data_IF_608066798762
#
_entry.id   IF_608066798762
#
_cell.length_a   1.000
_cell.length_b   1.000
_cell.length_c   1.000
_cell.angle_alpha   90.00
_cell.angle_beta   90.00
_cell.angle_gamma   90.00
#
_symmetry.space_group_name_H-M   'P 1'
#
loop_
_entity.id
_entity.type
_entity.pdbx_description
1 polymer ?
#
# COMPACT_ATOMS: atom_id res chain seq x y z
N UNK A 1 2.50 -10.26 -19.04
CA UNK A 1 3.14 -11.23 -18.53
C UNK A 1 2.54 -10.87 -16.79
N UNK A 2 2.06 -11.88 -15.86
CA UNK A 2 1.72 -11.29 -14.69
C UNK A 2 3.12 -11.84 -13.74
N UNK A 3 3.04 -10.20 -12.75
CA UNK A 3 4.04 -10.48 -11.74
C UNK A 3 3.79 -10.82 -10.30
N UNK A 4 4.71 -11.41 -9.54
CA UNK A 4 4.83 -11.77 -8.45
C UNK A 4 5.05 -10.56 -7.74
N UNK A 5 3.99 -9.99 -6.73
CA UNK A 5 4.43 -9.25 -5.70
C UNK A 5 4.09 -10.16 -4.61
N UNK A 6 5.23 -9.99 -3.40
CA UNK A 6 4.46 -10.19 -1.69
C UNK A 6 4.27 -9.67 -0.90
N UNK A 7 3.11 -9.66 -0.36
CA UNK A 7 2.75 -9.09 0.36
C UNK A 7 3.42 -9.68 2.02
N UNK A 8 4.28 -8.39 2.45
CA UNK A 8 4.83 -9.17 3.69
C UNK A 8 4.78 -8.80 5.06
N UNK A 9 3.08 -8.20 5.26
CA UNK A 9 2.31 -7.81 6.29
C UNK A 9 2.32 -8.64 7.30
N UNK A 10 2.25 -9.88 7.41
CA UNK A 10 2.55 -11.05 8.28
C UNK A 10 3.74 -11.55 8.52
N UNK A 11 4.87 -11.40 8.51
CA UNK A 11 6.01 -10.96 8.84
C UNK A 11 6.41 -10.15 10.04
N UNK A 12 5.35 -9.11 9.80
CA UNK A 12 5.65 -7.72 10.46
C UNK A 12 4.48 -7.78 12.01
N UNK A 13 3.36 -8.89 11.59
CA UNK A 13 2.87 -9.43 12.48
C UNK A 13 3.58 -10.18 13.42
N UNK A 14 4.47 -11.38 13.45
CA UNK A 14 5.07 -12.21 13.57
C UNK A 14 5.77 -10.98 14.70
N UNK A 15 6.61 -10.63 14.00
CA UNK A 15 7.69 -9.27 14.91
C UNK A 15 7.27 -9.03 15.82
N UNK A 16 6.18 -8.02 15.78
CA UNK A 16 5.52 -7.47 16.45
C UNK A 16 4.61 -8.34 18.04
N UNK A 17 4.23 -9.53 17.87
CA UNK A 17 3.65 -10.60 18.36
C UNK A 17 4.90 -11.28 19.96
N UNK A 18 6.10 -10.87 19.20
CA UNK A 18 7.29 -11.32 19.75
C UNK A 18 8.11 -10.26 20.63
N UNK A 19 8.01 -8.64 20.37
CA UNK A 19 8.26 -7.40 21.24
C UNK A 19 9.96 -7.48 20.56
N UNK A 20 10.53 -8.01 19.78
CA UNK A 20 12.14 -7.73 19.28
C UNK A 20 11.68 -7.34 17.34
N UNK A 21 13.09 -7.45 16.95
CA UNK A 21 13.27 -7.92 15.83
C UNK A 21 13.02 -9.13 14.83
N UNK A 22 12.08 -10.07 15.04
CA UNK A 22 12.69 -11.52 14.48
C UNK A 22 11.05 -12.06 14.65
N UNK A 23 10.48 -12.50 13.21
CA UNK A 23 11.78 -12.20 12.10
C UNK A 23 11.26 -11.10 11.32
N UNK A 24 12.77 -10.75 11.05
CA UNK A 24 12.90 -9.00 10.55
C UNK A 24 12.40 -9.31 9.14
N UNK A 25 12.00 -7.67 9.23
CA UNK A 25 10.88 -7.78 8.14
C UNK A 25 12.04 -6.85 6.75
N UNK A 26 12.80 -6.29 6.91
CA UNK A 26 13.77 -6.11 6.07
C UNK A 26 15.19 -7.08 5.39
N UNK A 27 15.08 -7.96 5.75
CA UNK A 27 16.04 -9.33 5.81
C UNK A 27 14.98 -9.81 5.08
N UNK A 28 13.71 -10.39 6.00
CA UNK A 28 12.83 -10.95 4.97
C UNK A 28 12.21 -10.32 3.31
N UNK A 29 12.20 -9.11 3.45
CA UNK A 29 11.61 -8.00 1.81
C UNK A 29 13.19 -8.62 1.09
N UNK A 30 14.25 -8.47 1.84
CA UNK A 30 15.44 -9.02 0.52
C UNK A 30 15.48 -10.56 -0.01
N UNK A 31 15.09 -11.21 1.33
CA UNK A 31 15.62 -12.85 0.13
C UNK A 31 13.78 -13.16 -0.15
N UNK A 32 12.80 -12.55 -0.24
CA UNK A 32 11.50 -12.77 -1.49
C UNK A 32 12.17 -12.12 -2.50
N UNK A 33 12.76 -11.61 -2.73
CA UNK A 33 13.59 -10.98 -4.49
C UNK A 33 14.43 -11.65 -4.44
N UNK A 34 15.32 -12.22 -3.76
CA UNK A 34 16.36 -12.94 -4.18
C UNK A 34 15.75 -14.75 -4.69
N UNK A 35 14.59 -14.77 -4.26
CA UNK A 35 13.57 -15.86 -4.38
C UNK A 35 12.92 -16.06 -6.02
N UNK A 36 13.01 -14.84 -6.63
CA UNK A 36 12.40 -14.60 -7.59
C UNK A 36 10.88 -13.52 -7.52
N UNK A 37 10.43 -12.70 -6.04
CA UNK A 37 9.24 -11.39 -5.93
C UNK A 37 9.85 -10.68 -7.35
N UNK A 38 8.94 -10.31 -8.05
CA UNK A 38 9.29 -8.91 -8.76
C UNK A 38 8.04 -7.54 -8.10
N UNK A 39 8.23 -7.81 -6.70
CA UNK A 39 7.12 -6.83 -5.66
C UNK A 39 7.18 -7.38 -4.97
N UNK A 40 7.32 -5.60 -3.48
CA UNK A 40 7.16 -6.18 -2.28
C UNK A 40 5.88 -5.13 -2.03
N UNK A 41 5.20 -5.94 -0.77
CA UNK A 41 3.80 -5.24 -0.59
C UNK A 41 3.98 -5.12 0.66
N UNK A 42 3.24 -3.66 1.29
CA UNK A 42 3.03 -3.69 2.36
C UNK A 42 1.78 -2.49 2.94
N UNK A 43 1.96 -2.80 4.16
CA UNK A 43 0.17 -1.98 4.12
C UNK A 43 0.49 -1.35 5.87
N UNK A 44 1.17 -0.24 6.09
CA UNK A 44 1.15 0.46 7.11
C UNK A 44 0.00 0.95 7.73
N UNK A 45 -0.66 0.29 8.45
CA UNK A 45 -2.14 0.58 9.30
C UNK A 45 -2.09 1.78 10.11
N UNK A 46 -2.97 2.69 10.34
CA UNK A 46 -2.84 3.97 11.11
C UNK A 46 -2.23 3.37 12.70
N UNK A 47 -2.90 2.25 13.14
CA UNK A 47 -2.78 1.89 14.44
C UNK A 47 -1.17 0.76 14.91
N UNK A 48 -0.63 0.57 13.09
CA UNK A 48 0.71 0.03 12.99
C UNK A 48 0.70 -1.41 13.87
N UNK A 49 -0.27 -2.11 13.81
CA UNK A 49 -0.72 -3.99 14.42
C UNK A 49 0.09 -4.58 13.38
N UNK A 50 0.97 -4.06 12.51
CA UNK A 50 1.51 -5.25 11.71
C UNK A 50 2.93 -4.39 11.10
N UNK A 51 3.10 -3.85 9.85
CA UNK A 51 4.08 -2.25 9.30
C UNK A 51 4.06 -1.01 10.20
N UNK A 52 4.96 -1.13 10.36
CA UNK A 52 4.80 0.63 11.27
C UNK A 52 5.57 1.34 10.04
N UNK A 53 5.32 2.59 10.41
CA UNK A 53 5.75 3.68 9.35
C UNK A 53 6.73 3.44 9.52
N UNK A 54 7.86 3.74 10.51
CA UNK A 54 9.33 3.56 9.95
C UNK A 54 9.53 2.52 9.15
N UNK A 55 9.10 1.25 9.02
CA UNK A 55 9.35 -0.33 7.83
C UNK A 55 9.49 0.36 6.70
N UNK A 56 8.18 1.08 6.83
CA UNK A 56 8.54 1.55 5.05
C UNK A 56 9.74 2.77 4.69
N UNK A 57 10.21 3.58 5.87
CA UNK A 57 11.32 4.05 5.11
C UNK A 57 12.45 2.96 5.06
N UNK A 58 12.66 2.26 6.23
CA UNK A 58 13.66 1.13 6.31
C UNK A 58 13.46 0.32 5.28
N UNK A 59 12.80 -0.48 4.42
CA UNK A 59 12.55 -0.60 3.28
C UNK A 59 12.80 -0.33 1.84
N UNK A 60 12.59 0.94 2.05
CA UNK A 60 13.02 2.11 0.71
C UNK A 60 14.21 1.66 0.21
N UNK A 61 15.37 1.70 0.52
CA UNK A 61 16.94 1.38 0.89
C UNK A 61 17.05 0.13 0.10
N UNK A 62 16.08 -1.01 0.12
CA UNK A 62 16.24 -2.83 0.00
C UNK A 62 15.55 -3.18 -1.18
N UNK A 63 14.23 -2.78 -1.44
CA UNK A 63 13.24 -3.09 -2.35
C UNK A 63 13.68 -2.30 -3.89
N UNK A 64 14.21 -3.24 -4.21
CA UNK A 64 14.69 -3.05 -5.46
C UNK A 64 14.11 -3.68 -6.99
N UNK A 65 12.96 -4.16 -6.58
CA UNK A 65 11.75 -4.43 -7.39
C UNK A 65 10.79 -3.04 -7.55
N UNK A 66 9.62 -3.57 -7.59
CA UNK A 66 8.28 -2.96 -7.63
C UNK A 66 7.60 -3.14 -6.20
N UNK A 67 7.97 -1.31 -5.17
CA UNK A 67 7.58 -1.18 -3.93
C UNK A 67 6.37 -0.74 -3.94
N UNK A 68 5.15 -1.39 -3.32
CA UNK A 68 3.93 -1.15 -3.45
C UNK A 68 3.60 -0.90 -2.00
N UNK A 69 3.09 0.18 -1.62
CA UNK A 69 2.65 0.62 -0.25
C UNK A 69 0.66 1.05 0.14
N UNK A 70 0.27 0.49 0.63
CA UNK A 70 -1.41 0.06 0.88
C UNK A 70 -1.46 1.11 2.08
N UNK A 71 -2.68 1.24 1.67
CA UNK A 71 -3.18 2.21 3.21
C UNK A 71 -4.35 3.40 3.11
N UNK A 72 -4.95 4.01 3.93
CA UNK A 72 -5.66 4.76 4.01
C UNK A 72 -5.15 6.18 3.99
N UNK A 73 -5.24 7.05 3.27
CA UNK A 73 -4.78 7.92 2.20
C UNK A 73 -5.08 9.37 3.39
N UNK A 74 -5.06 9.34 4.90
CA UNK A 74 -4.89 9.90 5.68
C UNK A 74 -3.61 10.94 5.85
N UNK A 75 -3.50 12.45 6.58
CA UNK A 75 -2.22 13.09 6.09
C UNK A 75 -0.77 12.69 6.23
N UNK A 76 -1.02 11.82 7.28
CA UNK A 76 0.36 11.02 8.00
C UNK A 76 0.54 9.91 7.02
N UNK A 77 -0.52 9.10 6.65
CA UNK A 77 -0.02 8.04 5.34
C UNK A 77 0.32 8.82 4.34
N UNK A 78 0.03 9.95 3.74
CA UNK A 78 -0.07 10.98 2.44
C UNK A 78 1.78 11.20 2.46
N UNK A 79 1.68 12.20 3.76
CA UNK A 79 3.46 12.81 4.06
C UNK A 79 4.47 11.99 3.73
N UNK A 80 4.34 10.56 4.14
CA UNK A 80 5.03 9.36 4.53
C UNK A 80 5.42 8.76 3.23
N UNK A 81 4.24 8.73 2.34
CA UNK A 81 4.08 8.29 0.73
C UNK A 81 4.90 9.14 -0.25
N UNK A 82 5.02 10.57 0.21
CA UNK A 82 5.73 11.47 -0.59
C UNK A 82 7.13 11.33 -0.40
N UNK A 83 7.25 11.37 1.05
CA UNK A 83 8.89 11.32 1.36
C UNK A 83 9.12 10.28 0.77
N UNK A 84 9.29 8.70 1.22
CA UNK A 84 9.65 7.30 0.67
C UNK A 84 9.32 7.29 -1.28
N UNK A 85 8.66 7.83 -1.61
CA UNK A 85 8.32 7.87 -3.44
C UNK A 85 8.30 5.90 -3.58
N UNK A 86 7.50 5.17 -3.09
CA UNK A 86 7.16 4.00 -3.57
C UNK A 86 6.80 4.24 -5.02
N UNK A 87 7.33 2.61 -5.95
CA UNK A 87 6.96 3.01 -7.20
C UNK A 87 5.52 2.79 -7.28
N UNK A 88 4.18 2.58 -6.17
CA UNK A 88 2.92 2.23 -6.16
C UNK A 88 2.10 2.63 -4.85
N UNK A 89 1.47 3.42 -4.62
CA UNK A 89 0.62 3.52 -4.20
C UNK A 89 -0.91 3.03 -4.06
N UNK A 90 -1.56 2.26 -3.39
CA UNK A 90 -2.96 1.70 -2.96
C UNK A 90 -3.57 2.16 -2.08
N UNK A 91 -4.43 2.74 -2.96
CA UNK A 91 -5.24 3.70 -1.67
C UNK A 91 -6.42 2.18 -1.28
N UNK A 92 -6.63 2.14 0.06
CA UNK A 92 -7.77 1.46 0.88
C UNK A 92 -8.41 2.61 2.01
N UNK A 93 -9.42 2.26 1.87
CA UNK A 93 -10.61 3.16 3.01
C UNK A 93 -10.75 2.32 4.16
N UNK A 94 -9.73 2.07 4.97
CA UNK A 94 -9.34 1.28 6.29
C UNK A 94 -10.07 2.02 7.48
N UNK A 95 -10.88 1.99 7.72
CA UNK A 95 -11.18 2.66 9.04
C UNK A 95 -10.44 2.34 10.60
N UNK A 96 -9.96 3.33 11.32
CA UNK A 96 -8.92 3.02 12.54
C UNK A 96 -9.48 1.94 13.11
N UNK A 97 -10.75 1.56 13.32
CA UNK A 97 -11.49 0.57 13.84
C UNK A 97 -11.85 -0.90 13.18
N UNK A 98 -11.39 -0.45 12.01
CA UNK A 98 -11.69 -1.57 11.21
C UNK A 98 -10.23 -3.30 11.23
N UNK A 99 -10.92 -4.15 11.18
CA UNK A 99 -10.45 -5.40 11.78
C UNK A 99 -9.48 -5.91 10.69
N UNK A 100 -10.40 -5.99 9.77
CA UNK A 100 -9.90 -6.19 8.20
C UNK A 100 -10.08 -5.25 6.86
N UNK A 101 -9.28 -5.06 6.19
CA UNK A 101 -9.42 -4.45 4.86
C UNK A 101 -10.79 -5.11 4.13
N UNK A 102 -12.08 -5.06 4.45
CA UNK A 102 -12.91 -6.05 3.60
C UNK A 102 -14.03 -5.17 2.74
N UNK A 103 -13.49 -3.61 2.78
CA UNK A 103 -14.82 -3.56 2.13
C UNK A 103 -13.35 -2.22 0.88
N UNK A 104 -14.02 -1.97 -0.31
CA UNK A 104 -13.14 -1.11 -1.46
C UNK A 104 -13.64 0.40 -0.93
N UNK A 105 -13.22 1.13 -1.60
CA UNK A 105 -13.72 2.58 -1.84
C UNK A 105 -15.55 2.44 -2.77
N UNK A 106 -15.92 3.78 -2.18
CA UNK A 106 -17.35 4.09 -3.02
C UNK A 106 -16.28 5.05 -4.04
N UNK A 107 -15.68 4.88 -5.32
CA UNK A 107 -15.59 5.48 -6.42
C UNK A 107 -16.35 6.61 -6.98
N UNK A 108 -17.85 6.32 -6.25
CA UNK A 108 -18.80 7.35 -6.44
C UNK A 108 -18.73 8.56 -6.09
N UNK A 109 -18.97 8.30 -4.96
CA UNK A 109 -18.91 8.95 -3.47
C UNK A 109 -17.51 9.57 -3.37
N UNK A 110 -16.76 9.26 -3.20
CA UNK A 110 -15.20 9.48 -2.77
C UNK A 110 -14.40 9.88 -4.28
N UNK A 111 -15.33 10.23 -5.29
CA UNK A 111 -13.93 10.70 -6.70
C UNK A 111 -13.55 11.69 -5.83
N UNK A 112 -14.32 12.94 -6.22
CA UNK A 112 -13.54 14.12 -6.18
C UNK A 112 -12.37 13.99 -5.03
N UNK A 113 -12.28 13.60 -3.81
CA UNK A 113 -11.33 13.23 -2.82
C UNK A 113 -10.55 12.25 -3.46
N UNK A 114 -10.57 11.24 -4.29
CA UNK A 114 -9.78 10.42 -4.88
C UNK A 114 -8.65 10.97 -6.01
N UNK A 115 -9.64 11.76 -6.63
CA UNK A 115 -8.98 12.58 -8.21
C UNK A 115 -8.09 13.44 -7.38
N UNK A 116 -8.21 14.53 -6.25
CA UNK A 116 -7.40 15.27 -5.60
C UNK A 116 -6.00 14.49 -5.06
N UNK A 117 -6.34 13.36 -4.38
CA UNK A 117 -4.94 12.07 -3.91
C UNK A 117 -4.43 11.63 -5.16
N UNK A 118 -4.49 11.33 -6.47
CA UNK A 118 -4.15 10.66 -7.25
C UNK A 118 -3.37 11.76 -8.16
N UNK A 119 -4.00 12.66 -7.98
CA UNK A 119 -3.44 13.71 -8.74
C UNK A 119 -2.23 14.13 -7.89
N UNK A 120 -1.92 14.24 -6.74
CA UNK A 120 -0.85 14.53 -5.79
C UNK A 120 0.55 13.48 -5.91
N UNK A 121 -0.16 12.08 -6.09
CA UNK A 121 1.02 11.17 -5.55
C UNK A 121 1.48 10.67 -7.46
N UNK A 122 0.94 11.04 -8.27
CA UNK A 122 0.97 11.09 -10.01
C UNK A 122 2.15 12.27 -10.11
N UNK A 123 1.59 13.51 -9.68
CA UNK A 123 2.54 14.71 -9.90
C UNK A 123 3.85 14.13 -9.99
N UNK A 124 4.02 13.06 -8.25
CA UNK A 124 5.46 12.87 -7.46
C UNK A 124 6.09 11.90 -8.26
N UNK A 125 5.29 11.42 -9.62
CA UNK A 125 5.81 9.80 -10.12
C UNK A 125 5.39 8.97 -9.40
N UNK A 126 4.31 8.67 -8.75
CA UNK A 126 4.36 7.34 -8.05
C UNK A 126 3.03 6.80 -8.48
N UNK A 127 2.99 5.82 -9.01
CA UNK A 127 2.05 4.71 -9.45
C UNK A 127 0.22 4.94 -8.94
N UNK A 128 -0.38 4.99 -9.02
CA UNK A 128 -1.77 4.66 -7.95
C UNK A 128 -2.49 3.68 -8.85
N UNK A 129 -2.98 2.85 -6.84
CA UNK A 129 -4.38 2.03 -7.48
C UNK A 129 -5.55 2.36 -6.44
N UNK A 130 -6.28 1.77 -6.70
CA UNK A 130 -7.38 1.69 -5.67
C UNK A 130 -8.04 0.64 -5.35
N UNK A 131 -7.84 -0.06 -3.92
CA UNK A 131 -8.82 -0.86 -3.51
C UNK A 131 -10.16 -0.72 -3.64
N UNK A 132 -10.78 -2.11 -4.38
CA UNK A 132 -12.42 -1.51 -4.74
C UNK A 132 -13.39 -2.90 -4.81
N UNK A 133 -14.87 -2.56 -4.43
CA UNK A 133 -15.69 -4.04 -4.49
C UNK A 133 -15.61 -4.17 -6.10
N UNK A 134 -16.02 -5.85 -6.54
CA UNK A 134 -15.78 -6.07 -7.50
C UNK A 134 -17.31 -5.85 -8.21
N UNK A 135 -17.83 -4.64 -8.54
CA UNK A 135 -18.79 -3.92 -8.86
C UNK A 135 -18.68 -3.04 -10.08
N UNK A 136 -19.00 -3.67 -11.42
CA UNK A 136 -18.82 -2.61 -12.78
C UNK A 136 -18.90 -1.00 -12.22
N UNK A 137 -19.53 -0.32 -11.75
CA UNK A 137 -20.07 0.83 -11.15
C UNK A 137 -18.94 1.47 -10.77
N UNK A 138 -18.34 0.37 -9.30
CA UNK A 138 -17.35 1.23 -8.76
C UNK A 138 -15.98 1.22 -10.15
N UNK A 139 -15.84 0.15 -10.86
CA UNK A 139 -14.75 0.35 -11.83
C UNK A 139 -14.81 1.56 -12.65
N UNK A 140 -16.08 2.00 -12.89
CA UNK A 140 -15.90 2.79 -14.33
C UNK A 140 -15.81 4.14 -13.05
N UNK A 141 -16.25 4.66 -12.11
CA UNK A 141 -15.95 5.43 -11.26
C UNK A 141 -14.18 5.47 -10.99
N UNK A 142 -14.07 4.74 -10.63
CA UNK A 142 -11.84 4.58 -10.72
C UNK A 142 -11.65 5.47 -12.00
N UNK A 143 -12.20 4.58 -13.06
CA UNK A 143 -11.37 5.39 -14.08
C UNK A 143 -11.69 6.79 -14.24
N UNK A 144 -12.86 6.84 -13.45
CA UNK A 144 -12.93 8.85 -13.62
C UNK A 144 -12.40 9.55 -12.86
N UNK A 145 -11.35 8.76 -12.08
CA UNK A 145 -10.56 9.29 -11.02
C UNK A 145 -8.83 9.64 -11.21
N UNK A 146 -8.55 8.85 -12.57
CA UNK A 146 -6.93 8.88 -12.84
C UNK A 146 -6.33 7.56 -12.75
N UNK A 147 -6.69 7.01 -11.67
CA UNK A 147 -6.03 5.90 -10.80
C UNK A 147 -5.59 5.25 -12.34
N UNK A 148 -4.19 4.51 -12.10
CA UNK A 148 -3.54 3.44 -13.52
C UNK A 148 -3.64 2.37 -12.91
N UNK A 149 -4.62 1.92 -11.69
CA UNK A 149 -4.97 0.34 -11.27
C UNK A 149 -5.88 0.00 -10.67
N UNK A 150 -6.42 -1.26 -10.71
CA UNK A 150 -7.42 -1.20 -9.42
C UNK A 150 -6.89 -2.43 -9.06
N UNK A 151 -7.47 -2.81 -7.40
CA UNK A 151 -7.32 -4.16 -6.67
C UNK A 151 -8.69 -4.13 -6.03
#
# INVERSE_FOLDING_TARGET
>A
MTKLSVNINKIATLRNSRGGDTPNVVQFAKDVQVFGAEGVTIHPRPDERHIRYQDAYDLKPVVYTEYNIEGNPIPKFVDMVLDVKPTQVTLVPDAVDAITSNAGWDTIKHKAFLTEIIKEFKSNGIRTSIFLDPEVKQVEGALETGTDRIE
#
